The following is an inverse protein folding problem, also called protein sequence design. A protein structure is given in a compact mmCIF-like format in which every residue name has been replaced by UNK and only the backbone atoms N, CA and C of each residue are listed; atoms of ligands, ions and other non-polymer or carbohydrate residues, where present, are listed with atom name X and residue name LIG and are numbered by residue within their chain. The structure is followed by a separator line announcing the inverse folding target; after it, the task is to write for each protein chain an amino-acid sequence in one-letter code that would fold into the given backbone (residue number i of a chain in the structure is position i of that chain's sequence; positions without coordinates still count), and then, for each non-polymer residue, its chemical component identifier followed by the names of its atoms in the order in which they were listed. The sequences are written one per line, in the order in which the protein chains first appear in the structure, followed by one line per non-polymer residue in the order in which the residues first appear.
data_IF_622618822477
#
_entry.id   IF_622618822477
#
_cell.length_a   1.000
_cell.length_b   1.000
_cell.length_c   1.000
_cell.angle_alpha   90.00
_cell.angle_beta   90.00
_cell.angle_gamma   90.00
#
_symmetry.space_group_name_H-M   'P 1'
#
loop_
_entity.id
_entity.type
_entity.pdbx_description
1 polymer ?
#
# COMPACT_ATOMS: atom_id res chain seq x y z
N UNK A 1 20.93 1.34 5.09
CA UNK A 1 19.24 2.09 4.85
C UNK A 1 19.30 3.25 4.38
N UNK A 2 19.02 4.10 3.20
CA UNK A 2 18.99 5.38 2.96
C UNK A 2 17.86 5.99 3.63
N UNK A 3 17.96 7.64 3.74
CA UNK A 3 16.59 8.16 4.00
C UNK A 3 15.12 7.71 3.23
N UNK A 4 15.70 7.86 1.86
CA UNK A 4 14.11 7.56 0.88
C UNK A 4 14.13 6.10 0.85
N UNK A 5 14.39 5.10 1.28
CA UNK A 5 14.15 3.80 1.64
C UNK A 5 13.32 3.95 3.10
N UNK A 6 13.46 4.49 3.60
CA UNK A 6 13.16 4.29 5.44
C UNK A 6 11.44 4.88 5.22
N UNK A 7 11.72 6.26 4.29
CA UNK A 7 10.76 6.79 4.19
C UNK A 7 9.29 6.03 3.12
N UNK A 8 10.01 5.29 2.41
CA UNK A 8 9.18 3.94 1.31
C UNK A 8 8.34 2.91 2.41
N UNK A 9 9.09 2.93 3.48
CA UNK A 9 8.63 1.44 4.49
C UNK A 9 8.30 2.25 5.00
N UNK A 10 7.92 3.28 5.90
CA UNK A 10 6.92 3.86 6.45
C UNK A 10 5.45 4.20 5.67
N UNK A 11 5.61 4.38 4.61
CA UNK A 11 4.36 4.40 3.88
C UNK A 11 4.07 3.08 3.48
N UNK A 12 4.69 2.34 2.82
CA UNK A 12 4.06 1.14 2.96
C UNK A 12 3.25 0.35 4.00
N UNK A 13 4.10 0.35 4.69
CA UNK A 13 3.50 -0.16 6.08
C UNK A 13 2.19 0.69 6.17
N UNK A 14 2.13 2.01 6.09
CA UNK A 14 0.96 2.35 6.72
C UNK A 14 -0.06 2.60 5.69
N UNK A 15 0.47 1.79 4.41
CA UNK A 15 -0.68 1.87 3.52
C UNK A 15 -1.32 0.32 3.90
N UNK A 16 -0.59 -0.69 3.70
CA UNK A 16 -0.92 -1.74 4.46
C UNK A 16 -1.89 -1.98 5.26
N UNK A 17 -1.65 -1.36 6.70
CA UNK A 17 -2.87 -0.85 7.70
C UNK A 17 -3.95 -0.38 7.33
N UNK A 18 -4.07 0.60 6.29
CA UNK A 18 -4.87 1.36 5.67
C UNK A 18 -6.35 -0.11 5.04
N UNK A 19 -5.41 -0.61 4.18
CA UNK A 19 -6.11 -1.90 3.41
C UNK A 19 -6.56 -2.59 4.21
N UNK A 20 -5.92 -3.11 5.16
CA UNK A 20 -6.62 -4.24 6.11
C UNK A 20 -7.44 -3.88 6.94
N UNK A 21 -7.92 -2.77 7.19
CA UNK A 21 -8.45 -1.80 8.78
C UNK A 21 -9.56 -0.75 7.75
N UNK A 22 -9.73 -0.35 6.49
CA UNK A 22 -10.55 -0.09 6.16
C UNK A 22 -11.00 -0.66 4.78
N UNK A 23 -12.39 0.51 4.18
CA UNK A 23 -13.00 0.32 2.86
C UNK A 23 -12.35 0.88 2.06
N UNK A 24 -11.24 1.66 2.49
CA UNK A 24 -10.25 3.13 1.46
C UNK A 24 -10.14 2.29 0.09
N UNK A 25 -10.45 3.06 -0.80
CA UNK A 25 -9.81 2.35 -2.22
C UNK A 25 -8.18 2.80 -2.57
N UNK A 26 -7.96 2.37 -3.52
CA UNK A 26 -6.30 2.46 -3.67
C UNK A 26 -5.90 3.32 -3.81
N UNK A 27 -6.39 4.37 -4.49
CA UNK A 27 -6.15 5.58 -4.72
C UNK A 27 -6.29 6.40 -3.77
N UNK A 28 -7.02 6.28 -2.93
CA UNK A 28 -7.42 7.08 -1.30
C UNK A 28 -6.58 6.71 -0.90
N UNK A 29 -5.97 5.19 -0.67
CA UNK A 29 -4.70 4.40 0.34
C UNK A 29 -3.30 5.51 -0.24
N UNK A 30 -3.79 5.57 -1.44
CA UNK A 30 -2.05 6.08 -2.06
C UNK A 30 -1.85 7.71 -1.72
N UNK A 31 -2.97 8.45 -1.89
CA UNK A 31 -3.21 10.09 -1.41
C UNK A 31 -2.86 9.76 0.26
N UNK A 32 -3.40 9.05 1.15
CA UNK A 32 -3.42 9.11 2.36
C UNK A 32 -1.82 9.03 2.73
N UNK A 33 -1.24 8.10 2.35
CA UNK A 33 0.05 7.63 2.65
C UNK A 33 1.32 8.68 1.62
N UNK A 34 0.50 9.46 1.12
CA UNK A 34 1.76 10.93 0.81
C UNK A 34 2.48 10.00 -0.77
N UNK A 35 1.52 9.43 -1.44
CA UNK A 35 1.53 9.02 -2.86
C UNK A 35 0.34 9.48 -3.91
N UNK A 36 0.76 10.79 -4.79
CA UNK A 36 -0.56 11.30 -5.41
C UNK A 36 -1.00 10.61 -6.02
N UNK A 37 -0.11 9.89 -6.97
CA UNK A 37 0.04 9.31 -8.14
C UNK A 37 -0.42 7.71 -7.79
N UNK A 38 -1.29 7.18 -8.22
CA UNK A 38 -1.95 5.51 -7.87
C UNK A 38 -0.46 4.75 -8.64
N UNK A 39 -0.82 4.68 -10.39
CA UNK A 39 0.20 4.30 -10.56
C UNK A 39 1.81 4.15 -9.79
N UNK A 40 2.18 4.89 -9.40
CA UNK A 40 3.53 5.48 -9.03
C UNK A 40 4.05 4.20 -7.37
N UNK A 41 2.17 4.64 -6.79
CA UNK A 41 2.08 4.16 -5.27
C UNK A 41 2.12 2.26 -5.75
N UNK A 42 1.49 2.13 -6.67
CA UNK A 42 1.14 0.48 -6.86
C UNK A 42 2.51 0.14 -7.14
N UNK A 43 3.46 0.50 -7.77
CA UNK A 43 4.63 0.00 -8.24
C UNK A 43 5.82 0.01 -7.53
N UNK A 44 5.87 1.07 -6.34
CA UNK A 44 6.28 1.24 -5.03
C UNK A 44 6.08 -0.24 -4.12
N UNK A 45 4.59 -0.06 -4.10
CA UNK A 45 3.88 -0.99 -2.76
C UNK A 45 4.27 -2.80 -3.60
N UNK A 46 4.40 -2.88 -4.93
CA UNK A 46 4.60 -4.51 -5.57
C UNK A 46 6.31 -4.41 -5.11
N UNK A 47 7.46 -3.71 -5.13
CA UNK A 47 8.33 -3.39 -5.26
C UNK A 47 8.93 -4.02 -3.99
N UNK A 48 7.94 -3.34 -2.77
CA UNK A 48 7.98 -3.58 -1.70
C UNK A 48 7.58 -4.67 -0.95
N UNK A 49 6.31 -4.87 -0.92
CA UNK A 49 5.43 -6.36 -0.78
C UNK A 49 5.64 -7.40 -1.20
N UNK A 50 6.05 -7.52 -2.75
CA UNK A 50 5.94 -8.14 -4.10
C UNK A 50 4.76 -8.65 -4.60
N UNK A 51 3.75 -7.86 -3.91
CA UNK A 51 2.30 -8.07 -4.75
C UNK A 51 1.86 -6.76 -4.96
N UNK A 52 0.75 -6.59 -5.83
CA UNK A 52 0.35 -5.36 -6.15
C UNK A 52 -0.83 -5.11 -4.65
N UNK A 53 -0.91 -3.92 -4.62
CA UNK A 53 -1.85 -3.05 -3.43
C UNK A 53 -2.84 -3.60 -3.65
N UNK A 54 -3.61 -3.58 -4.99
CA UNK A 54 -4.65 -4.73 -5.54
C UNK A 54 -5.09 -5.90 -4.99
N UNK A 55 -3.67 -7.19 -5.74
CA UNK A 55 -3.26 -8.10 -4.93
C UNK A 55 -3.75 -8.07 -2.96
N UNK A 56 -2.95 -7.57 -2.63
CA UNK A 56 -3.00 -7.43 -1.26
C UNK A 56 -4.33 -7.52 -0.71
N UNK A 57 -5.11 -6.50 -1.48
CA UNK A 57 -6.47 -6.25 -0.82
C UNK A 57 -7.41 -7.37 -1.15
N UNK A 58 -7.08 -7.87 -2.14
CA UNK A 58 -8.28 -8.95 -2.57
C UNK A 58 -7.58 -9.99 -1.01
N UNK A 59 -6.33 -10.60 -1.34
CA UNK A 59 -5.95 -11.55 -0.48
C UNK A 59 -6.45 -11.28 0.87
N UNK A 60 -6.31 -10.13 1.37
CA UNK A 60 -6.87 -9.78 2.95
C UNK A 60 -8.50 -9.90 3.03
N UNK A 61 -9.14 -9.46 2.14
CA UNK A 61 -10.39 -10.06 1.65
C UNK A 61 -10.88 -11.20 1.89
N UNK A 62 -10.50 -12.37 1.20
CA UNK A 62 -10.06 -13.65 1.21
C UNK A 62 -10.04 -14.00 2.49
N UNK A 63 -9.18 -13.33 3.88
CA UNK A 63 -9.02 -14.38 4.90
C UNK A 63 -10.06 -13.96 5.67
N UNK A 64 -10.93 -13.05 5.82
CA UNK A 64 -12.09 -12.91 6.23
C UNK A 64 -13.29 -13.37 5.90
N UNK A 65 -13.29 -14.66 6.98
CA UNK A 65 -14.23 -15.90 6.32
C UNK A 65 -15.13 -15.56 7.62
#
# INVERSE_FOLDING_TARGET
MTFSNYLKKIRIEKAKDLILNTDMKIYEVACSVGYPDQKYFSKVFKEYTGVSAKQFAVDAQRKQI
#
